data_IF_405545180578
#
_entry.id   IF_405545180578
#
_cell.length_a   1.000
_cell.length_b   1.000
_cell.length_c   1.000
_cell.angle_alpha   90.00
_cell.angle_beta   90.00
_cell.angle_gamma   90.00
#
_symmetry.space_group_name_H-M   'P 1'
#
loop_
_entity.id
_entity.type
_entity.pdbx_description
1 polymer ?
#
# COMPACT_ATOMS: atom_id res chain seq x y z
N UNK A 1 -17.09 5.49 2.78
CA UNK A 1 -15.66 6.40 2.74
C UNK A 1 -16.16 7.74 2.45
N UNK A 2 -15.78 8.37 3.42
CA UNK A 2 -15.33 9.76 4.14
C UNK A 2 -13.97 10.63 3.86
N UNK A 3 -13.89 11.39 3.27
CA UNK A 3 -12.55 12.39 2.93
C UNK A 3 -12.53 13.64 3.81
N UNK A 4 -11.67 14.02 4.33
CA UNK A 4 -10.98 15.00 5.14
C UNK A 4 -9.86 15.46 4.72
N UNK A 5 -9.83 16.99 5.05
CA UNK A 5 -8.34 17.57 5.05
C UNK A 5 -8.23 18.49 5.71
N UNK A 6 -6.92 18.51 6.80
CA UNK A 6 -6.30 19.46 6.97
C UNK A 6 -5.32 20.43 6.36
N UNK A 7 -5.48 21.93 6.80
CA UNK A 7 -4.26 22.69 5.51
C UNK A 7 -3.46 23.54 6.91
N UNK A 8 -2.40 23.53 6.68
CA UNK A 8 -1.62 24.28 7.14
C UNK A 8 -1.43 26.04 6.96
N UNK A 9 -1.51 26.69 7.92
CA UNK A 9 -1.79 28.31 7.27
C UNK A 9 -0.18 28.63 6.00
N UNK A 10 -1.32 29.37 5.03
CA UNK A 10 -0.80 29.09 3.91
C UNK A 10 0.04 28.62 2.94
N UNK A 11 -0.42 27.39 3.23
CA UNK A 11 0.27 26.13 2.35
C UNK A 11 -0.67 25.68 0.82
N UNK A 12 -1.65 26.32 1.08
CA UNK A 12 -2.65 25.85 -0.42
C UNK A 12 -3.38 27.13 -0.64
N UNK A 13 -2.97 28.19 -1.77
CA UNK A 13 -3.50 29.25 -2.54
C UNK A 13 -5.16 28.96 -2.48
N UNK A 14 -5.93 30.32 -2.28
CA UNK A 14 -7.25 30.42 -1.57
C UNK A 14 -7.96 29.85 -0.85
N UNK A 15 -6.90 28.81 0.22
CA UNK A 15 -7.82 28.53 1.33
C UNK A 15 -7.07 28.32 2.54
N UNK A 16 -7.94 28.83 3.64
CA UNK A 16 -7.58 29.27 5.13
C UNK A 16 -7.12 28.33 5.45
N UNK A 17 -6.19 28.01 6.80
CA UNK A 17 -5.96 27.16 7.59
C UNK A 17 -7.56 26.19 8.05
N UNK A 18 -6.87 25.34 7.94
CA UNK A 18 -8.15 24.48 9.14
C UNK A 18 -8.49 23.04 8.87
N UNK A 19 -9.46 22.62 9.01
CA UNK A 19 -10.11 21.59 8.42
C UNK A 19 -11.27 21.49 8.11
N UNK A 20 -11.38 20.71 6.83
CA UNK A 20 -12.59 20.81 5.91
C UNK A 20 -12.97 18.95 5.69
N UNK A 21 -14.21 18.73 5.14
CA UNK A 21 -15.04 17.91 4.94
C UNK A 21 -15.11 17.78 3.14
N UNK A 22 -14.25 16.86 2.29
CA UNK A 22 -14.77 16.53 1.07
C UNK A 22 -16.42 16.17 0.39
N UNK A 23 -17.61 16.93 0.62
CA UNK A 23 -18.33 16.91 0.06
C UNK A 23 -18.60 15.79 -1.10
N UNK A 24 -18.75 14.44 -1.81
CA UNK A 24 -18.71 14.01 -2.84
C UNK A 24 -19.71 14.28 -3.71
N UNK A 25 -20.75 14.82 -3.19
CA UNK A 25 -21.79 15.30 -4.08
C UNK A 25 -21.84 16.51 -4.91
N UNK A 26 -21.04 17.77 -4.27
CA UNK A 26 -21.01 18.68 -4.54
C UNK A 26 -19.53 19.17 -4.91
N UNK A 27 -18.34 18.41 -5.09
CA UNK A 27 -17.20 17.83 -5.25
C UNK A 27 -16.75 19.44 -4.52
N UNK A 28 -16.91 19.73 -3.16
CA UNK A 28 -16.69 20.93 -2.45
C UNK A 28 -16.15 20.46 -1.07
N UNK A 29 -15.44 21.61 -1.10
CA UNK A 29 -14.48 21.36 0.72
C UNK A 29 -15.71 22.19 1.15
N UNK A 30 -16.14 21.48 2.29
CA UNK A 30 -16.72 22.34 3.23
C UNK A 30 -15.91 22.36 5.04
N UNK A 31 -15.94 23.68 4.68
CA UNK A 31 -15.26 24.02 6.16
C UNK A 31 -16.03 23.66 7.64
N UNK A 32 -14.99 22.73 8.05
CA UNK A 32 -14.94 22.28 9.54
C UNK A 32 -15.10 23.19 10.25
N UNK A 33 -13.92 23.44 10.74
CA UNK A 33 -13.23 24.53 11.39
C UNK A 33 -11.85 24.95 10.68
N UNK A 34 -12.31 26.50 10.85
CA UNK A 34 -11.28 27.45 10.72
C UNK A 34 -10.09 27.38 11.45
N UNK A 35 -8.67 27.52 11.00
CA UNK A 35 -7.91 27.97 12.17
C UNK A 35 -7.42 26.96 12.96
N UNK A 36 -8.04 25.48 13.25
CA UNK A 36 -8.01 24.33 13.72
C UNK A 36 -6.14 23.75 13.25
N UNK A 37 -5.57 23.36 14.53
CA UNK A 37 -4.77 23.33 14.51
C UNK A 37 -4.31 21.91 14.84
N UNK A 38 -3.67 21.15 14.19
CA UNK A 38 -3.38 19.04 14.26
C UNK A 38 -2.02 18.87 15.19
N UNK A 39 -2.33 18.36 16.18
CA UNK A 39 -1.13 17.99 16.76
C UNK A 39 -0.57 16.45 16.03
N UNK A 40 0.72 16.65 16.14
CA UNK A 40 1.52 15.93 15.63
C UNK A 40 1.52 14.06 15.86
N UNK A 41 0.79 14.18 16.96
CA UNK A 41 0.25 13.00 17.60
C UNK A 41 -0.50 12.33 16.92
N UNK A 42 -1.56 12.91 16.49
CA UNK A 42 -2.76 12.19 15.62
C UNK A 42 -1.84 11.00 14.54
N UNK A 43 -0.41 11.33 13.86
CA UNK A 43 0.23 10.44 13.54
C UNK A 43 0.89 9.84 13.59
N UNK A 44 1.12 8.40 13.59
CA UNK A 44 2.07 7.43 13.96
C UNK A 44 3.60 7.95 14.03
N UNK A 45 4.23 7.83 15.23
CA UNK A 45 5.57 8.19 15.09
C UNK A 45 6.80 8.21 13.83
N UNK A 46 6.45 7.18 12.77
CA UNK A 46 7.36 7.63 11.65
C UNK A 46 6.88 8.58 10.75
N UNK A 47 5.57 9.24 10.75
CA UNK A 47 4.85 9.98 9.58
C UNK A 47 4.95 11.38 10.28
N UNK A 48 5.34 11.68 11.65
CA UNK A 48 5.68 12.91 11.96
C UNK A 48 6.50 13.76 11.47
N UNK A 49 7.52 12.94 11.27
CA UNK A 49 8.20 13.80 10.28
C UNK A 49 7.91 14.24 8.66
N UNK A 50 7.17 13.45 8.44
CA UNK A 50 6.52 14.11 6.55
C UNK A 50 5.50 15.03 7.22
N UNK A 51 4.79 14.99 8.52
CA UNK A 51 3.42 15.53 8.74
C UNK A 51 3.96 17.21 8.91
N UNK A 52 4.97 17.57 10.01
CA UNK A 52 5.55 18.59 10.14
C UNK A 52 6.46 19.04 8.86
N UNK A 53 6.76 18.93 8.15
CA UNK A 53 6.85 19.17 6.69
C UNK A 53 6.30 19.45 5.34
N UNK A 54 4.65 18.81 6.00
CA UNK A 54 3.68 18.81 4.61
C UNK A 54 2.92 20.20 4.90
N UNK A 55 2.87 20.96 3.67
CA UNK A 55 1.72 21.84 3.96
C UNK A 55 0.13 21.85 4.42
N UNK A 56 -0.41 20.02 4.03
CA UNK A 56 -1.73 19.34 4.15
C UNK A 56 -1.75 17.84 4.15
N UNK A 57 -2.77 17.74 4.81
CA UNK A 57 -2.88 16.03 5.60
C UNK A 57 -3.90 15.77 4.68
N UNK A 58 -4.38 14.75 4.17
CA UNK A 58 -5.49 14.10 3.80
C UNK A 58 -5.74 12.59 4.18
N UNK A 59 -7.11 12.80 4.95
CA UNK A 59 -7.81 11.42 5.99
C UNK A 59 -8.90 10.79 5.58
N UNK A 60 -8.42 9.61 4.98
CA UNK A 60 -9.85 8.66 4.33
C UNK A 60 -10.12 7.87 5.42
N UNK A 61 -11.40 7.96 5.93
CA UNK A 61 -11.84 7.70 7.33
C UNK A 61 -13.08 6.42 6.44
N UNK A 62 -13.09 5.34 6.80
CA UNK A 62 -13.81 4.32 6.54
C UNK A 62 -14.88 4.16 7.70
N UNK A 63 -16.31 4.17 8.05
CA UNK A 63 -16.91 3.44 8.61
C UNK A 63 -17.33 2.08 8.35
N UNK A 64 -16.66 0.98 9.50
CA UNK A 64 -16.64 -0.40 9.05
C UNK A 64 -18.00 -0.97 9.16
N UNK A 65 -19.05 -0.66 10.59
CA UNK A 65 -20.54 -0.70 10.95
C UNK A 65 -21.49 -0.41 9.82
N UNK A 66 -20.91 0.54 9.45
CA UNK A 66 -22.00 0.74 7.76
C UNK A 66 -21.78 -0.29 6.46
N UNK A 67 -20.31 -0.55 6.68
CA UNK A 67 -20.06 -1.77 4.88
C UNK A 67 -19.92 -2.90 5.60
N UNK A 68 -19.50 -3.41 6.59
CA UNK A 68 -20.25 -4.99 7.19
C UNK A 68 -20.76 -5.88 6.62
N UNK A 69 -22.31 -4.89 6.58
CA UNK A 69 -23.65 -5.16 6.62
C UNK A 69 -23.72 -5.89 5.14
N UNK A 70 -23.16 -4.87 4.30
CA UNK A 70 -23.02 -4.98 2.96
C UNK A 70 -22.11 -6.26 2.17
N UNK A 71 -20.92 -6.21 2.73
CA UNK A 71 -19.72 -6.79 2.30
C UNK A 71 -19.33 -7.81 3.22
N UNK A 72 -19.36 -8.05 4.20
CA UNK A 72 -19.10 -9.21 4.66
C UNK A 72 -18.03 -9.24 5.66
N UNK A 73 -17.11 -10.57 5.76
CA UNK A 73 -15.67 -10.25 6.21
C UNK A 73 -14.93 -9.43 5.15
N UNK A 74 -15.18 -9.87 3.97
CA UNK A 74 -13.97 -8.85 3.24
C UNK A 74 -13.88 -6.96 3.08
N UNK A 75 -15.16 -6.69 4.07
CA UNK A 75 -15.53 -5.01 4.27
C UNK A 75 -14.03 -4.15 4.42
N UNK A 76 -13.20 -4.79 5.87
CA UNK A 76 -11.93 -3.96 5.81
C UNK A 76 -10.86 -3.80 4.82
N UNK A 77 -11.24 -5.04 3.86
CA UNK A 77 -9.88 -5.42 3.17
C UNK A 77 -10.14 -4.36 2.17
N UNK A 78 -11.77 -4.29 1.48
CA UNK A 78 -12.07 -3.27 0.42
C UNK A 78 -12.42 -1.43 0.91
N UNK A 79 -11.84 -1.81 2.42
CA UNK A 79 -11.45 -0.44 2.26
C UNK A 79 -9.62 0.41 2.48
N UNK A 80 -8.91 -0.94 2.59
CA UNK A 80 -7.31 -1.06 2.31
C UNK A 80 -7.07 -0.03 0.68
N UNK A 81 -6.47 1.19 0.69
CA UNK A 81 -5.69 1.08 -0.58
C UNK A 81 -4.81 0.22 -1.75
N UNK A 82 -4.42 -0.60 -0.92
CA UNK A 82 -3.40 -2.04 -1.19
C UNK A 82 -4.61 -3.51 -0.49
N UNK A 83 -5.73 -3.28 -0.45
CA UNK A 83 -6.27 -4.50 0.35
C UNK A 83 -6.51 -5.71 -0.37
N UNK A 84 -6.13 -6.90 0.14
CA UNK A 84 -5.40 -8.07 -0.06
C UNK A 84 -6.66 -8.53 -0.81
N UNK A 85 -6.92 -8.77 -1.57
CA UNK A 85 -7.90 -9.00 -2.72
C UNK A 85 -8.54 -10.65 -1.96
N UNK A 86 -9.50 -11.12 -1.32
CA UNK A 86 -9.84 -11.92 -0.75
C UNK A 86 -9.98 -13.33 -2.12
N UNK A 87 -9.27 -14.55 -1.77
CA UNK A 87 -9.33 -15.41 -2.64
C UNK A 87 -7.85 -15.39 -3.59
N UNK A 88 -6.57 -14.68 -3.13
CA UNK A 88 -5.14 -14.70 -4.03
C UNK A 88 -4.42 -15.63 -3.78
N UNK A 89 -4.91 -17.05 -4.84
CA UNK A 89 -4.13 -18.02 -4.55
C UNK A 89 -2.60 -18.26 -4.28
N UNK A 90 -2.11 -18.56 -3.23
CA UNK A 90 -0.83 -18.59 -3.55
C UNK A 90 -0.53 -19.62 -4.29
N UNK A 91 0.37 -19.30 -4.86
CA UNK A 91 0.97 -19.79 -6.44
C UNK A 91 1.88 -20.68 -5.12
N UNK A 92 1.71 -22.41 -5.67
CA UNK A 92 2.80 -23.31 -5.06
C UNK A 92 4.24 -22.83 -5.76
N UNK A 93 5.17 -22.61 -4.29
CA UNK A 93 6.61 -22.19 -5.08
C UNK A 93 7.06 -23.03 -6.01
N UNK A 94 7.49 -22.13 -6.65
CA UNK A 94 7.79 -23.45 -8.04
C UNK A 94 9.42 -23.72 -7.76
N UNK A 95 8.66 -25.17 -7.33
CA UNK A 95 10.14 -26.41 -6.89
C UNK A 95 11.29 -25.88 -7.52
N UNK A 96 12.41 -24.99 -6.96
CA UNK A 96 13.73 -24.81 -7.73
C UNK A 96 14.16 -26.18 -7.93
N UNK A 97 14.74 -26.26 -9.52
CA UNK A 97 14.53 -26.61 -10.08
C UNK A 97 16.11 -27.42 -9.98
N UNK A 98 15.44 -28.90 -9.26
CA UNK A 98 17.04 -29.74 -9.47
C UNK A 98 18.02 -29.62 -9.70
N UNK A 99 19.34 -29.58 -9.24
CA UNK A 99 20.24 -29.10 -10.39
C UNK A 99 20.79 -30.63 -11.11
N UNK A 100 21.30 -30.37 -12.25
CA UNK A 100 21.55 -31.44 -13.15
C UNK A 100 22.61 -32.34 -13.22
N UNK A 101 22.59 -33.08 -12.97
CA UNK A 101 23.96 -34.45 -12.43
C UNK A 101 24.22 -34.07 -14.10
N UNK A 102 25.93 -33.68 -13.71
CA UNK A 102 26.77 -33.41 -14.89
C UNK A 102 27.60 -34.68 -15.16
N UNK A 103 26.91 -35.20 -16.06
CA UNK A 103 27.23 -36.94 -16.94
C UNK A 103 28.77 -37.30 -16.97
N UNK A 104 29.43 -37.67 -15.77
CA UNK A 104 30.88 -38.47 -15.67
C UNK A 104 31.19 -38.86 -17.05
N UNK A 105 31.91 -38.20 -17.35
CA UNK A 105 32.28 -39.35 -19.01
C UNK A 105 32.97 -40.70 -18.87
N UNK A 106 32.70 -41.20 -19.25
CA UNK A 106 33.19 -42.43 -19.40
C UNK A 106 34.26 -42.48 -20.61
N UNK A 107 35.34 -42.53 -19.87
CA UNK A 107 37.41 -42.70 -20.63
C UNK A 107 37.22 -43.96 -20.94
N UNK A 108 36.96 -44.59 -22.24
CA UNK A 108 37.09 -45.79 -22.93
C UNK A 108 38.40 -45.63 -23.45
N UNK A 109 39.39 -46.20 -22.29
CA UNK A 109 40.90 -46.63 -22.78
C UNK A 109 40.79 -47.54 -23.33
N UNK A 110 40.77 -48.27 -25.15
CA UNK A 110 41.44 -49.36 -25.39
C UNK A 110 42.48 -49.19 -26.35
N UNK A 111 43.65 -49.86 -25.94
CA UNK A 111 44.98 -50.05 -26.56
C UNK A 111 44.98 -51.37 -27.53
N UNK A 112 45.67 -51.15 -28.57
CA UNK A 112 46.51 -51.63 -29.37
C UNK A 112 47.11 -51.01 -30.48
N UNK A 113 48.99 -51.23 -30.71
CA UNK A 113 49.43 -51.76 -31.31
C UNK A 113 49.00 -52.52 -32.52
N UNK A 114 49.47 -52.37 -33.96
CA UNK A 114 50.84 -52.12 -34.30
C UNK A 114 50.94 -52.06 -35.56
N UNK A 115 51.85 -51.43 -36.93
CA UNK A 115 52.65 -52.10 -37.67
C UNK A 115 52.89 -50.37 -38.60
N UNK A 116 54.01 -50.22 -39.14
CA UNK A 116 55.18 -50.83 -39.87
C UNK A 116 54.98 -50.62 -41.08
#
# INVERSE_FOLDING_TARGET
MQTYLYVEEGAVSGLTAGTYYLDPREHALVTLAEGATLDTGVHAAHNRAVFEGAGFAVFLVADLDAIEPLYGPPARDLCLPYGRRPGGHRRPAQERGRPRERGRGDGEVRKASEGG
#
